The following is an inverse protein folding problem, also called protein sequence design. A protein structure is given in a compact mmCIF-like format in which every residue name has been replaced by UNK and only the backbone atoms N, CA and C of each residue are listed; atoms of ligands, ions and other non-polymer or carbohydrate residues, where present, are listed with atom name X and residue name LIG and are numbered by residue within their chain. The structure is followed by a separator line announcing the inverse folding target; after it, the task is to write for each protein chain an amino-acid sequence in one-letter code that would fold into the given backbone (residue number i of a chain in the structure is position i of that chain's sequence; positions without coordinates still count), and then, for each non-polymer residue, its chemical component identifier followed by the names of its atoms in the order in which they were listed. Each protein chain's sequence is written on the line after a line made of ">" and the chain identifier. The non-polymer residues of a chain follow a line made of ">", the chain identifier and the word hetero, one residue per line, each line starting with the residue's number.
data_IF_776848778576
#
_entry.id   IF_776848778576
#
_cell.length_a   1.000
_cell.length_b   1.000
_cell.length_c   1.000
_cell.angle_alpha   90.00
_cell.angle_beta   90.00
_cell.angle_gamma   90.00
#
_symmetry.space_group_name_H-M   'P 1'
#
loop_
_entity.id
_entity.type
_entity.pdbx_description
1 polymer ?
#
# COMPACT_ATOMS: atom_id res chain seq x y z
N UNK A 1 -15.49 22.14 -5.27
CA UNK A 1 -15.93 21.65 -4.08
C UNK A 1 -17.40 21.23 -4.25
N UNK A 2 -18.68 21.43 -4.38
CA UNK A 2 -19.85 20.88 -5.12
C UNK A 2 -19.72 19.61 -6.49
N UNK A 3 -19.05 20.07 -7.18
CA UNK A 3 -18.81 19.40 -7.97
C UNK A 3 -18.24 18.57 -7.94
N UNK A 4 -17.20 18.24 -6.88
CA UNK A 4 -16.42 17.18 -6.86
C UNK A 4 -16.98 16.44 -5.14
N UNK A 5 -18.08 16.71 -4.57
CA UNK A 5 -19.14 16.49 -3.68
C UNK A 5 -20.31 15.32 -4.69
N UNK A 6 -20.65 16.16 -5.24
CA UNK A 6 -21.63 15.42 -5.94
C UNK A 6 -21.08 14.16 -6.24
N UNK A 7 -19.87 14.24 -7.40
CA UNK A 7 -19.45 13.10 -8.36
C UNK A 7 -19.13 12.45 -7.03
N UNK A 8 -18.64 12.51 -5.80
CA UNK A 8 -18.21 11.06 -4.57
C UNK A 8 -19.31 11.27 -4.35
N UNK A 9 -21.14 11.43 -4.40
CA UNK A 9 -22.06 11.14 -4.29
C UNK A 9 -22.62 10.04 -5.59
N UNK A 10 -21.82 10.06 -6.92
CA UNK A 10 -22.30 9.70 -8.03
C UNK A 10 -21.56 8.39 -7.89
N UNK A 11 -20.18 8.32 -7.38
CA UNK A 11 -19.44 7.43 -7.94
C UNK A 11 -19.08 6.43 -6.75
N UNK A 12 -19.02 6.67 -5.48
CA UNK A 12 -19.19 5.75 -4.75
C UNK A 12 -20.14 5.01 -4.34
N UNK A 13 -21.53 4.92 -4.60
CA UNK A 13 -22.52 4.44 -4.32
C UNK A 13 -22.49 5.35 -2.62
N UNK A 14 -23.39 4.48 -1.63
CA UNK A 14 -23.60 4.75 -0.51
C UNK A 14 -22.30 5.89 -0.07
N UNK A 15 -22.18 7.06 0.76
CA UNK A 15 -21.03 7.69 0.83
C UNK A 15 -21.21 6.83 2.47
N UNK A 16 -20.21 6.37 2.56
CA UNK A 16 -19.61 5.48 4.17
C UNK A 16 -19.24 6.94 4.99
N UNK A 17 -20.24 7.38 6.05
CA UNK A 17 -20.08 8.74 6.79
C UNK A 17 -19.14 8.36 7.71
N UNK A 18 -18.48 7.24 7.72
CA UNK A 18 -17.61 6.68 9.21
C UNK A 18 -16.03 6.86 8.48
N UNK A 19 -16.18 7.06 7.28
CA UNK A 19 -14.77 7.82 6.70
C UNK A 19 -14.65 9.45 6.30
N UNK A 20 -16.03 10.15 6.54
CA UNK A 20 -15.45 11.47 6.50
C UNK A 20 -15.11 12.21 7.17
N UNK A 21 -14.17 12.77 6.58
CA UNK A 21 -12.39 13.40 6.97
C UNK A 21 -11.27 12.56 6.83
N UNK A 22 -11.63 11.07 6.26
CA UNK A 22 -10.42 10.42 6.01
C UNK A 22 -9.87 10.44 4.53
N UNK A 23 -8.89 10.15 3.78
CA UNK A 23 -8.73 9.87 2.70
C UNK A 23 -7.55 8.20 2.98
N UNK A 24 -8.62 7.30 2.15
CA UNK A 24 -7.94 6.02 2.04
C UNK A 24 -7.57 5.50 0.82
N UNK A 25 -6.26 5.05 0.64
CA UNK A 25 -5.72 4.65 -0.57
C UNK A 25 -4.86 3.52 -0.38
N UNK A 26 -5.61 2.71 -1.69
CA UNK A 26 -4.97 1.49 -1.93
C UNK A 26 -3.33 1.58 -2.87
N UNK A 27 -2.71 1.42 -2.38
CA UNK A 27 -1.38 1.68 -2.76
C UNK A 27 -0.87 0.23 -3.77
N UNK A 28 -0.67 -0.12 -4.66
CA UNK A 28 -0.23 -1.45 -5.45
C UNK A 28 0.90 -1.08 -6.03
N UNK A 29 1.86 -1.83 -5.86
CA UNK A 29 3.43 -1.97 -6.32
C UNK A 29 3.39 -3.29 -7.18
N UNK A 30 3.44 -3.00 -8.93
CA UNK A 30 3.71 -4.27 -9.47
C UNK A 30 5.06 -4.97 -9.99
N UNK A 31 5.00 -5.80 -9.85
CA UNK A 31 5.97 -6.79 -10.37
C UNK A 31 5.49 -7.63 -11.94
N UNK A 32 6.76 -7.34 -12.94
CA UNK A 32 6.38 -8.20 -14.04
C UNK A 32 6.49 -9.92 -13.25
N UNK A 33 5.87 -10.37 -13.93
CA UNK A 33 5.44 -11.90 -13.80
C UNK A 33 5.38 -12.53 -15.07
N UNK A 34 5.13 -14.03 -15.08
CA UNK A 34 4.80 -15.10 -15.88
C UNK A 34 3.34 -16.28 -15.42
N UNK A 35 2.72 -15.91 -16.23
CA UNK A 35 1.75 -17.06 -15.82
C UNK A 35 1.75 -18.49 -16.15
N UNK A 36 1.26 -19.22 -16.24
CA UNK A 36 1.68 -20.80 -15.89
C UNK A 36 1.66 -21.40 -17.91
N UNK A 37 1.27 -20.23 -18.60
CA UNK A 37 1.52 -20.20 -20.56
C UNK A 37 2.16 -19.50 -20.51
N UNK A 38 3.65 -19.26 -19.95
CA UNK A 38 4.58 -17.90 -20.34
C UNK A 38 3.86 -16.72 -20.52
N UNK A 39 3.05 -16.40 -20.56
CA UNK A 39 2.14 -15.18 -21.13
C UNK A 39 2.78 -14.38 -19.63
N UNK A 40 3.27 -13.09 -20.63
CA UNK A 40 3.58 -11.80 -19.15
C UNK A 40 2.03 -11.48 -18.78
N UNK A 41 2.11 -11.03 -17.22
CA UNK A 41 1.50 -11.32 -16.06
C UNK A 41 1.86 -10.16 -15.37
N UNK A 42 1.03 -8.91 -14.85
CA UNK A 42 1.26 -8.21 -13.73
C UNK A 42 0.50 -8.74 -12.53
N UNK A 43 1.13 -8.63 -11.53
CA UNK A 43 1.23 -9.10 -10.22
C UNK A 43 1.14 -8.20 -9.41
N UNK A 44 -0.02 -7.85 -8.04
CA UNK A 44 0.28 -6.96 -7.20
C UNK A 44 1.30 -7.57 -6.00
N UNK A 45 2.37 -7.04 -5.77
CA UNK A 45 3.75 -7.94 -5.66
C UNK A 45 3.58 -6.74 -3.68
N UNK A 46 3.36 -5.45 -4.03
CA UNK A 46 3.47 -4.88 -2.52
C UNK A 46 1.59 -4.04 -3.04
N UNK A 47 1.47 -4.17 -1.55
CA UNK A 47 -0.15 -4.24 -1.19
C UNK A 47 -0.43 -3.41 0.16
N UNK A 48 -0.20 -2.08 -0.01
CA UNK A 48 -1.00 -1.17 1.48
C UNK A 48 -2.12 -0.84 1.40
N UNK A 49 -3.10 -0.33 2.15
CA UNK A 49 -4.62 0.25 2.27
C UNK A 49 -3.69 1.20 3.35
N UNK A 50 -3.53 2.33 3.02
CA UNK A 50 -3.09 4.05 3.50
C UNK A 50 -4.51 4.17 4.25
N UNK A 51 -4.51 5.17 5.57
CA UNK A 51 -5.68 6.42 5.25
C UNK A 51 -4.98 7.16 6.26
N UNK A 52 -5.10 8.35 5.46
CA UNK A 52 -4.97 9.76 6.12
C UNK A 52 -5.92 10.35 6.63
N UNK A 53 -6.03 10.70 8.06
CA UNK A 53 -6.92 11.71 8.94
C UNK A 53 -6.58 13.33 8.42
N UNK A 54 -7.61 13.45 7.69
CA UNK A 54 -8.10 14.61 7.15
C UNK A 54 -7.48 16.13 7.47
N UNK A 55 -7.84 15.89 9.00
CA UNK A 55 -7.76 17.17 9.82
C UNK A 55 -6.38 17.04 10.67
N UNK A 56 -5.76 15.74 10.98
CA UNK A 56 -4.69 16.11 11.93
C UNK A 56 -3.59 15.52 10.93
N UNK A 57 -3.88 15.23 9.75
CA UNK A 57 -2.22 14.81 8.85
C UNK A 57 -1.66 13.02 9.36
N UNK A 58 -2.62 12.39 10.20
CA UNK A 58 -2.13 10.94 10.89
C UNK A 58 -2.42 10.08 10.04
N UNK A 59 -1.29 8.97 9.72
CA UNK A 59 -1.18 8.00 9.00
C UNK A 59 -1.30 6.98 9.28
N UNK A 60 -2.59 5.76 8.71
CA UNK A 60 -1.86 4.32 9.08
C UNK A 60 -2.22 3.37 7.95
N UNK A 61 -1.17 2.59 8.24
CA UNK A 61 -0.92 1.92 7.27
C UNK A 61 -1.14 0.01 7.02
N UNK A 62 -1.95 -0.68 6.41
CA UNK A 62 -2.46 -1.75 6.84
C UNK A 62 -1.20 -2.59 5.64
N UNK A 63 -0.01 -3.15 6.00
CA UNK A 63 0.64 -3.88 4.65
C UNK A 63 0.23 -5.14 4.66
N UNK A 64 -0.83 -5.65 3.67
CA UNK A 64 -1.39 -6.81 3.06
C UNK A 64 -0.24 -7.94 2.46
N UNK A 65 -0.26 -9.19 2.79
CA UNK A 65 0.92 -9.74 2.25
C UNK A 65 0.28 -10.46 0.88
N UNK A 66 1.01 -10.49 0.61
CA UNK A 66 0.53 -10.80 -1.85
C UNK A 66 -0.18 -12.07 -1.49
N UNK A 67 0.32 -12.84 -1.01
CA UNK A 67 0.00 -14.14 -0.82
C UNK A 67 -1.20 -14.30 0.23
N UNK A 68 -2.19 -13.65 0.14
CA UNK A 68 -3.27 -13.62 1.50
C UNK A 68 -4.06 -14.22 0.81
N UNK A 69 -4.30 -15.19 1.25
CA UNK A 69 -5.85 -16.34 0.53
C UNK A 69 -7.35 -15.47 0.77
N UNK A 70 -7.36 -15.15 -0.56
CA UNK A 70 -8.80 -14.52 -0.35
C UNK A 70 -10.17 -15.45 -1.41
N UNK A 71 -10.97 -15.11 -1.12
CA UNK A 71 -12.35 -15.42 -2.59
C UNK A 71 -12.03 -14.59 -3.44
N UNK A 72 -12.43 -14.99 -4.93
CA UNK A 72 -12.72 -14.60 -5.83
C UNK A 72 -13.43 -13.89 -5.92
N UNK A 73 -13.87 -12.56 -6.34
CA UNK A 73 -15.41 -12.08 -6.55
C UNK A 73 -16.55 -13.11 -7.72
N UNK A 74 -17.44 -12.50 -7.37
CA UNK A 74 -18.66 -13.41 -8.36
C UNK A 74 -17.94 -15.52 -7.88
N UNK A 75 -17.49 -15.92 -6.83
CA UNK A 75 -18.28 -17.52 -6.34
C UNK A 75 -17.24 -18.19 -7.70
N UNK A 76 -15.88 -17.30 -7.76
CA UNK A 76 -15.04 -18.52 -9.21
C UNK A 76 -14.16 -19.06 -8.08
N UNK A 77 -14.07 -19.27 -6.92
CA UNK A 77 -12.95 -19.86 -5.89
C UNK A 77 -12.53 -19.12 -5.26
N UNK A 78 -10.88 -19.67 -4.71
CA UNK A 78 -10.39 -18.41 -4.03
C UNK A 78 -9.15 -18.80 -4.88
N UNK A 79 -8.16 -17.58 -4.55
CA UNK A 79 -6.74 -16.90 -4.55
C UNK A 79 -6.10 -16.58 -4.32
N UNK A 80 -4.39 -16.59 -4.76
CA UNK A 80 -3.80 -15.27 -3.46
C UNK A 80 -3.99 -14.45 -4.30
N UNK A 81 -4.32 -12.63 -3.29
CA UNK A 81 -4.81 -11.29 -3.39
C UNK A 81 -3.75 -11.02 -4.48
N UNK A 82 -2.34 -11.50 -4.80
CA UNK A 82 -1.59 -10.44 -5.71
C UNK A 82 -2.25 -10.99 -7.42
N UNK A 83 -2.84 -11.96 -7.37
CA UNK A 83 -3.32 -12.54 -8.78
C UNK A 83 -4.36 -12.29 -8.88
N UNK A 84 -5.41 -11.25 -8.46
CA UNK A 84 -6.55 -10.69 -8.19
C UNK A 84 -6.42 -9.30 -9.22
N UNK A 85 -5.12 -8.72 -9.26
CA UNK A 85 -5.03 -7.75 -10.02
C UNK A 85 -4.75 -8.05 -11.49
N UNK A 86 -3.99 -9.17 -11.33
CA UNK A 86 -4.34 -10.07 -12.89
C UNK A 86 -5.52 -10.05 -13.92
N UNK A 87 -6.30 -10.32 -12.86
CA UNK A 87 -7.32 -10.84 -13.61
C UNK A 87 -8.59 -9.36 -13.46
N UNK A 88 -8.34 -8.79 -12.86
CA UNK A 88 -9.41 -7.45 -12.86
C UNK A 88 -8.73 -6.06 -12.47
N UNK A 89 -7.00 -6.38 -12.33
CA UNK A 89 -6.77 -4.56 -12.08
C UNK A 89 -6.66 -4.26 -10.86
N UNK A 90 -6.83 -2.81 -10.68
CA UNK A 90 -6.72 -2.20 -9.52
C UNK A 90 -8.53 -2.21 -8.93
N UNK A 91 -9.30 -2.15 -9.78
CA UNK A 91 -10.76 -1.93 -9.70
C UNK A 91 -11.27 -3.24 -9.00
N UNK A 92 -10.66 -4.28 -9.09
CA UNK A 92 -11.01 -5.32 -8.45
C UNK A 92 -10.47 -6.01 -7.26
N UNK A 93 -8.73 -5.30 -7.21
CA UNK A 93 -8.56 -5.55 -6.25
C UNK A 93 -9.42 -4.69 -4.96
N UNK A 94 -9.54 -3.25 -5.49
CA UNK A 94 -9.86 -2.08 -4.54
C UNK A 94 -11.52 -2.99 -3.69
N UNK A 95 -12.21 -3.60 -5.19
CA UNK A 95 -13.62 -4.00 -4.60
C UNK A 95 -13.35 -5.41 -3.56
N UNK A 96 -12.28 -6.02 -3.75
CA UNK A 96 -11.83 -7.30 -2.72
C UNK A 96 -11.27 -6.75 -1.08
N UNK A 97 -10.44 -6.27 -1.30
CA UNK A 97 -10.24 -5.22 -0.10
C UNK A 97 -11.70 -4.44 0.77
N UNK A 98 -12.08 -4.05 -0.06
CA UNK A 98 -13.13 -3.56 0.56
C UNK A 98 -13.91 -4.51 1.14
N UNK A 99 -14.13 -5.75 0.60
CA UNK A 99 -15.05 -6.91 0.87
C UNK A 99 -14.47 -7.27 2.07
N UNK A 100 -13.37 -7.59 1.98
CA UNK A 100 -11.99 -7.86 3.04
C UNK A 100 -12.62 -7.41 4.76
N UNK A 101 -12.61 -5.96 4.87
CA UNK A 101 -11.95 -5.45 5.83
C UNK A 101 -13.17 -4.51 5.89
N UNK A 102 -14.58 -4.45 5.58
CA UNK A 102 -15.39 -3.60 4.79
C UNK A 102 -15.36 -1.75 5.12
N UNK A 103 -13.97 -1.55 4.68
CA UNK A 103 -12.94 -0.21 4.60
C UNK A 103 -13.83 0.67 3.22
N UNK A 104 -14.04 2.01 3.26
CA UNK A 104 -14.42 2.35 1.87
C UNK A 104 -13.01 3.03 1.38
N UNK A 105 -12.31 2.34 0.52
CA UNK A 105 -11.49 3.02 -0.45
C UNK A 105 -12.01 3.97 -1.87
N UNK A 106 -11.22 5.37 -1.07
CA UNK A 106 -11.68 6.35 -1.86
C UNK A 106 -10.72 6.21 -3.27
N UNK A 107 -9.63 6.02 -3.32
CA UNK A 107 -8.34 5.67 -4.45
C UNK A 107 -7.21 4.89 -4.24
N UNK A 108 -7.63 4.62 -5.81
CA UNK A 108 -6.13 3.52 -5.78
C UNK A 108 -5.08 4.07 -6.22
N UNK A 109 -3.82 3.75 -6.05
CA UNK A 109 -2.36 4.39 -7.00
C UNK A 109 -1.30 3.08 -7.00
N UNK A 110 -1.18 2.77 -8.72
CA UNK A 110 -0.50 1.28 -9.33
C UNK A 110 0.48 2.31 -9.83
N UNK A 111 1.81 1.81 -8.93
CA UNK A 111 3.29 1.89 -8.91
C UNK A 111 3.60 1.27 -9.78
N UNK A 112 4.62 0.77 -11.15
CA UNK A 112 5.42 -0.01 -11.41
C UNK A 112 7.24 0.46 -10.86
N UNK A 113 7.87 -0.66 -11.21
CA UNK A 113 9.89 -0.25 -10.98
C UNK A 113 10.00 0.55 -11.31
N UNK A 114 9.93 0.84 -12.28
CA UNK A 114 10.33 2.44 -13.00
C UNK A 114 10.30 3.28 -12.49
N UNK A 115 8.60 3.69 -11.83
CA UNK A 115 8.54 4.79 -11.19
C UNK A 115 7.91 5.06 -10.18
N UNK A 116 8.58 3.50 -9.41
CA UNK A 116 9.17 3.49 -8.10
C UNK A 116 10.59 4.04 -7.99
N UNK A 117 11.27 3.97 -9.07
CA UNK A 117 12.76 4.64 -8.74
C UNK A 117 12.93 5.99 -8.99
N UNK A 118 12.10 6.48 -9.97
CA UNK A 118 11.69 7.96 -9.97
C UNK A 118 11.47 8.37 -8.75
N UNK A 119 10.44 7.78 -8.28
CA UNK A 119 9.69 8.46 -7.02
C UNK A 119 11.05 8.80 -5.91
N UNK A 120 12.02 7.44 -5.74
CA UNK A 120 12.76 7.70 -5.04
C UNK A 120 14.23 8.51 -5.41
N UNK A 121 14.26 8.53 -6.26
CA UNK A 121 15.71 9.61 -7.04
C UNK A 121 14.87 11.12 -7.24
N UNK A 122 14.18 11.02 -7.29
CA UNK A 122 13.36 12.41 -6.77
C UNK A 122 13.23 13.09 -5.56
N UNK A 123 13.23 12.09 -4.27
CA UNK A 123 13.06 12.52 -3.10
C UNK A 123 14.56 13.03 -2.75
N UNK A 124 15.68 12.15 -3.54
CA UNK A 124 17.05 12.55 -3.48
C UNK A 124 17.55 10.95 -2.93
N UNK A 125 16.69 9.73 -2.51
CA UNK A 125 17.44 8.80 -2.32
C UNK A 125 16.51 8.87 -0.50
N UNK A 126 16.83 7.56 0.16
CA UNK A 126 16.54 7.43 1.23
C UNK A 126 17.74 6.28 2.20
N UNK A 127 17.44 6.95 3.33
CA UNK A 127 18.44 6.47 4.16
C UNK A 127 17.57 5.47 4.75
N UNK A 128 18.34 4.37 5.22
CA UNK A 128 17.88 2.99 5.88
C UNK A 128 19.22 1.81 6.75
N UNK A 129 18.73 1.07 7.12
CA UNK A 129 19.55 -0.07 7.64
C UNK A 129 19.56 -1.08 7.44
N UNK A 130 20.01 -1.21 6.65
CA UNK A 130 20.26 -3.20 5.53
C UNK A 130 20.69 -4.11 6.72
N UNK A 131 19.52 -4.72 7.41
CA UNK A 131 19.85 -5.82 8.13
C UNK A 131 20.90 -6.91 8.19
N UNK A 132 21.23 -7.36 7.17
CA UNK A 132 22.41 -8.19 6.84
C UNK A 132 22.50 -8.43 5.45
N UNK A 133 23.93 -8.67 5.20
CA UNK A 133 24.48 -8.88 3.84
C UNK A 133 23.71 -9.53 3.26
N UNK A 134 23.48 -8.39 1.88
CA UNK A 134 21.97 -9.41 0.68
C UNK A 134 23.10 -10.04 -0.08
N UNK A 135 22.92 -10.86 -0.78
CA UNK A 135 23.61 -11.46 -1.62
C UNK A 135 22.61 -12.22 -2.48
N UNK A 136 22.05 -11.83 -3.94
CA UNK A 136 21.29 -12.73 -4.69
C UNK A 136 20.87 -12.46 -6.19
N UNK A 137 21.54 -13.42 -6.97
CA UNK A 137 21.46 -13.35 -8.52
C UNK A 137 20.30 -13.89 -9.31
N UNK A 138 19.74 -13.36 -9.54
CA UNK A 138 18.75 -13.84 -10.73
C UNK A 138 18.62 -13.14 -12.11
N UNK A 139 19.44 -13.77 -13.04
CA UNK A 139 20.02 -13.46 -14.06
C UNK A 139 18.46 -13.44 -15.39
N UNK A 140 17.82 -14.35 -14.95
CA UNK A 140 16.41 -14.40 -16.08
C UNK A 140 15.34 -13.34 -15.77
N UNK A 141 15.29 -13.14 -14.19
CA UNK A 141 14.55 -11.39 -13.81
C UNK A 141 15.70 -10.51 -14.22
N UNK A 142 16.68 -10.40 -14.45
CA UNK A 142 17.63 -9.25 -14.65
C UNK A 142 17.79 -9.03 -13.36
N UNK A 143 17.94 -9.61 -12.03
CA UNK A 143 17.62 -8.70 -10.75
C UNK A 143 19.76 -9.00 -9.96
N UNK A 144 20.17 -8.28 -9.82
CA UNK A 144 21.39 -8.60 -9.31
C UNK A 144 21.25 -7.67 -7.71
N UNK A 145 21.74 -8.71 -6.61
CA UNK A 145 21.32 -7.50 -5.36
C UNK A 145 22.70 -7.70 -4.40
N UNK A 146 23.74 -7.21 -4.26
CA UNK A 146 24.80 -7.01 -3.52
C UNK A 146 24.86 -5.78 -2.63
N UNK A 147 24.44 -5.62 -1.48
CA UNK A 147 24.44 -5.03 -0.76
C UNK A 147 24.69 -5.67 1.09
N UNK A 148 25.87 -5.16 1.80
CA UNK A 148 26.31 -5.31 2.75
C UNK A 148 25.18 -4.20 3.89
N UNK A 149 25.27 -5.08 5.36
CA UNK A 149 24.84 -4.77 6.39
C UNK A 149 25.19 -3.61 6.83
N UNK A 150 24.53 -2.52 7.31
CA UNK A 150 24.51 -1.65 7.93
C UNK A 150 23.80 -0.19 7.00
N UNK A 151 23.84 1.03 7.84
CA UNK A 151 23.22 2.35 7.34
C UNK A 151 24.29 2.65 6.06
N UNK A 152 22.72 2.87 4.70
CA UNK A 152 23.20 3.11 3.61
C UNK A 152 22.02 4.18 3.35
N UNK A 153 22.38 5.21 2.42
CA UNK A 153 21.69 5.77 1.32
C UNK A 153 21.36 4.89 0.39
N UNK A 154 20.23 4.11 0.06
CA UNK A 154 19.58 3.63 -0.88
C UNK A 154 18.87 5.02 -2.10
N UNK A 155 19.71 4.73 -3.29
CA UNK A 155 19.02 5.62 -4.66
C UNK A 155 17.54 4.64 -4.80
N UNK A 156 17.24 4.62 -6.39
CA UNK A 156 15.59 4.50 -6.41
C UNK A 156 15.92 2.78 -6.64
N UNK A 157 16.97 2.48 -7.35
CA UNK A 157 17.72 1.36 -7.71
C UNK A 157 18.03 0.39 -6.65
N UNK A 158 19.18 0.51 -5.60
CA UNK A 158 19.08 0.02 -4.36
C UNK A 158 17.77 0.11 -3.58
N UNK A 159 16.78 1.21 -3.72
CA UNK A 159 15.85 0.51 -2.92
C UNK A 159 14.81 -0.61 -3.42
N UNK A 160 14.86 -0.71 -4.59
CA UNK A 160 13.94 -2.13 -5.78
C UNK A 160 14.91 -2.93 -5.08
N UNK A 161 16.15 -2.96 -5.20
CA UNK A 161 16.75 -4.32 -5.07
C UNK A 161 16.74 -4.68 -3.77
N UNK A 162 16.46 -3.74 -2.45
CA UNK A 162 16.28 -4.06 -1.30
C UNK A 162 14.73 -4.95 -0.90
N UNK A 163 14.01 -4.10 -1.57
CA UNK A 163 12.19 -4.44 -1.48
C UNK A 163 12.47 -5.87 -2.09
N UNK A 164 13.00 -6.28 -2.98
CA UNK A 164 12.80 -7.19 -4.03
C UNK A 164 13.65 -8.57 -3.53
N UNK A 165 14.68 -8.38 -2.45
CA UNK A 165 15.60 -9.61 -2.05
C UNK A 165 14.20 -10.89 -0.78
N UNK A 166 14.97 -11.60 -0.96
CA UNK A 166 14.21 -12.79 -0.75
C UNK A 166 15.01 -14.11 -0.20
N UNK A 167 16.48 -13.74 0.04
CA UNK A 167 17.41 -14.68 0.37
C UNK A 167 17.26 -14.87 1.89
N UNK A 168 16.13 -14.54 3.09
CA UNK A 168 15.79 -15.36 4.00
C UNK A 168 15.56 -16.69 4.63
N UNK A 169 15.56 -17.03 5.45
CA UNK A 169 14.63 -18.29 6.11
C UNK A 169 13.07 -17.64 6.60
N UNK A 170 13.35 -16.46 5.98
CA UNK A 170 11.92 -15.56 6.57
C UNK A 170 11.07 -15.34 5.11
N UNK A 171 11.50 -15.63 4.21
CA UNK A 171 10.52 -15.69 2.74
C UNK A 171 10.15 -14.37 2.68
N UNK A 172 8.63 -14.43 2.42
CA UNK A 172 7.69 -13.05 2.23
C UNK A 172 7.56 -12.58 3.37
N UNK A 173 7.67 -13.36 4.62
CA UNK A 173 7.44 -12.03 5.61
C UNK A 173 8.27 -11.40 5.84
N UNK A 174 9.77 -11.75 5.77
CA UNK A 174 10.96 -11.05 5.69
C UNK A 174 11.00 -9.45 4.52
N UNK A 175 10.42 -10.33 3.39
CA UNK A 175 9.81 -8.77 2.56
C UNK A 175 9.07 -8.14 3.23
N UNK A 176 8.06 -8.54 3.83
CA UNK A 176 7.02 -7.60 4.68
C UNK A 176 7.37 -6.66 5.00
N UNK A 177 8.04 -6.92 6.01
CA UNK A 177 9.04 -6.09 7.41
C UNK A 177 10.09 -5.19 6.60
N UNK A 178 11.23 -5.73 5.38
CA UNK A 178 11.64 -4.75 4.43
C UNK A 178 10.79 -4.01 4.18
N UNK A 179 9.33 -3.83 3.61
CA UNK A 179 8.18 -2.45 2.86
C UNK A 179 7.88 -1.63 4.08
N UNK A 180 7.78 -2.75 5.31
CA UNK A 180 7.51 -1.90 6.16
C UNK A 180 8.34 -0.88 7.37
N UNK A 181 9.63 -1.09 6.99
CA UNK A 181 11.03 0.10 7.15
C UNK A 181 10.78 0.75 5.89
N UNK A 182 10.77 0.52 4.92
CA UNK A 182 10.70 1.22 3.76
C UNK A 182 10.38 2.36 3.93
N UNK A 183 8.96 1.90 3.68
CA UNK A 183 7.92 2.53 4.12
C UNK A 183 7.84 3.92 5.14
N UNK A 184 8.37 3.80 6.33
CA UNK A 184 9.06 4.54 7.40
C UNK A 184 9.81 5.47 7.31
N UNK A 185 10.81 4.81 6.67
CA UNK A 185 11.97 5.73 6.40
C UNK A 185 11.35 7.00 5.13
N UNK A 186 10.85 6.25 4.15
CA UNK A 186 10.51 7.47 2.83
C UNK A 186 9.76 8.40 3.31
N UNK A 187 8.70 8.03 4.39
CA UNK A 187 7.94 8.67 4.88
C UNK A 187 8.85 9.77 6.03
N UNK A 188 9.48 9.62 6.62
CA UNK A 188 10.31 10.57 7.07
C UNK A 188 10.93 11.35 6.17
N UNK A 189 12.12 10.45 4.89
CA UNK A 189 12.00 11.64 3.82
C UNK A 189 11.34 12.65 3.11
N UNK A 190 10.18 12.45 3.08
CA UNK A 190 8.84 13.29 2.74
C UNK A 190 8.84 14.26 3.16
N UNK A 191 9.07 14.14 4.79
CA UNK A 191 8.76 15.52 5.83
C UNK A 191 10.48 16.35 6.09
N UNK A 192 11.26 16.10 5.34
CA UNK A 192 12.44 16.96 4.96
C UNK A 192 12.26 18.07 4.81
N UNK A 193 12.74 18.98 5.19
CA UNK A 193 12.54 20.77 4.76
C UNK A 193 13.09 20.53 3.27
N UNK A 194 14.29 19.82 2.91
CA UNK A 194 15.35 19.18 1.57
C UNK A 194 14.23 19.01 0.86
N UNK A 195 13.20 18.08 0.93
CA UNK A 195 11.95 17.70 -0.02
C UNK A 195 10.92 18.52 -0.53
N UNK A 196 10.43 19.49 0.02
CA UNK A 196 9.33 20.38 0.03
C UNK A 196 9.97 20.93 -1.54
N UNK A 197 10.92 21.35 -1.85
CA UNK A 197 11.42 21.95 -3.37
C UNK A 197 10.87 20.58 -3.95
N UNK A 198 10.98 19.71 -4.35
CA UNK A 198 11.13 18.50 -5.01
C UNK A 198 9.49 17.82 -5.50
N UNK A 199 8.37 18.44 -4.41
CA UNK A 199 6.95 18.22 -4.20
C UNK A 199 6.91 18.53 -5.94
N UNK A 200 7.16 19.15 -7.05
CA UNK A 200 6.27 19.78 -7.99
C UNK A 200 6.95 19.02 -8.96
N UNK A 201 8.37 18.32 -9.25
CA UNK A 201 8.82 17.05 -9.60
C UNK A 201 7.75 15.98 -9.62
N UNK A 202 8.11 15.39 -7.88
CA UNK A 202 6.99 14.09 -7.87
C UNK A 202 5.56 14.49 -8.30
N UNK A 203 4.81 15.07 -8.57
CA UNK A 203 3.88 16.02 -9.01
C UNK A 203 3.37 15.07 -10.13
N UNK A 204 4.86 15.97 -11.41
CA UNK A 204 4.88 15.61 -12.81
C UNK A 204 5.39 14.03 -12.61
N UNK A 205 5.83 13.36 -12.47
CA UNK A 205 6.14 11.77 -12.05
C UNK A 205 4.53 11.68 -11.82
N UNK A 206 3.67 11.47 -10.60
CA UNK A 206 2.90 10.69 -10.47
C UNK A 206 2.02 11.00 -11.31
N UNK A 207 1.86 12.25 -12.12
CA UNK A 207 0.93 12.75 -12.92
C UNK A 207 1.33 11.54 -14.61
N UNK A 208 2.29 11.56 -14.97
CA UNK A 208 2.94 11.06 -15.92
C UNK A 208 3.25 9.44 -16.35
N UNK A 209 3.95 8.90 -14.83
CA UNK A 209 3.77 7.41 -14.85
C UNK A 209 3.35 6.79 -13.39
N UNK A 210 2.24 7.05 -13.26
CA UNK A 210 1.08 6.38 -11.98
C UNK A 210 0.05 6.31 -12.24
N UNK A 211 -0.72 5.02 -12.32
CA UNK A 211 -2.02 4.87 -12.47
C UNK A 211 -2.93 5.00 -11.62
N UNK A 212 -3.54 5.86 -11.37
CA UNK A 212 -4.70 6.09 -10.44
C UNK A 212 -5.96 6.40 -10.52
N UNK A 213 -7.03 6.19 -9.97
CA UNK A 213 -8.14 6.65 -9.59
C UNK A 213 -8.51 8.15 -9.59
N UNK A 214 -7.54 8.88 -9.18
CA UNK A 214 -7.49 10.13 -8.74
C UNK A 214 -7.60 11.38 -9.62
N UNK A 215 -8.82 12.08 -9.51
CA UNK A 215 -9.27 12.98 -10.70
C UNK A 215 -8.12 14.45 -10.39
N UNK A 216 -8.19 15.37 -11.13
CA UNK A 216 -7.82 16.48 -10.52
C UNK A 216 -7.76 17.28 -9.52
N UNK A 217 -9.24 17.22 -8.95
CA UNK A 217 -9.77 17.60 -7.66
C UNK A 217 -9.45 16.57 -6.99
N UNK A 218 -9.41 15.70 -6.89
CA UNK A 218 -8.55 14.33 -5.74
C UNK A 218 -7.09 14.50 -5.37
N UNK A 219 -6.51 14.97 -7.04
CA UNK A 219 -5.28 15.17 -6.60
C UNK A 219 -4.56 16.48 -5.85
N UNK A 220 -5.63 17.47 -5.85
CA UNK A 220 -5.51 18.76 -4.94
C UNK A 220 -5.58 18.44 -3.77
N UNK A 221 -7.00 18.00 -3.19
CA UNK A 221 -6.99 17.61 -1.58
C UNK A 221 -6.48 16.76 -1.07
N UNK A 222 -5.78 15.31 -2.01
CA UNK A 222 -4.51 14.74 -1.23
C UNK A 222 -3.29 15.23 -1.29
N UNK A 223 -3.14 16.19 -2.25
CA UNK A 223 -1.96 17.24 -2.02
C UNK A 223 -1.95 18.40 -0.85
N UNK A 224 -3.31 18.50 -0.38
CA UNK A 224 -3.62 19.21 0.88
C UNK A 224 -3.69 18.54 2.00
N UNK A 225 -3.79 17.11 2.12
CA UNK A 225 -3.52 16.70 3.16
C UNK A 225 -2.12 15.87 3.04
N UNK A 226 -1.20 15.69 2.06
CA UNK A 226 0.49 15.34 2.07
C UNK A 226 0.94 16.32 2.96
N UNK A 227 0.39 17.98 2.32
CA UNK A 227 0.85 18.86 3.25
C UNK A 227 0.90 18.86 4.48
N UNK A 228 0.14 18.25 5.16
CA UNK A 228 -0.55 18.35 6.54
C UNK A 228 0.01 16.87 7.34
N UNK A 229 0.73 16.10 6.50
CA UNK A 229 1.41 15.22 6.98
C UNK A 229 1.47 15.57 8.47
N UNK A 230 1.72 14.37 9.37
CA UNK A 230 2.15 14.50 10.87
C UNK A 230 3.96 14.41 11.04
N UNK A 231 4.00 15.09 11.91
CA UNK A 231 6.19 14.69 11.79
C UNK A 231 6.13 13.23 12.59
N UNK A 232 4.83 12.47 13.31
CA UNK A 232 4.48 11.05 14.45
C UNK A 232 5.11 10.21 12.94
N UNK A 233 5.79 9.50 12.67
CA UNK A 233 6.02 8.39 11.69
C UNK A 233 4.36 8.04 11.54
N UNK A 234 4.01 6.78 10.66
CA UNK A 234 3.15 5.95 10.39
C UNK A 234 2.77 4.84 11.16
N UNK A 235 1.60 4.63 11.60
CA UNK A 235 1.06 3.56 12.76
C UNK A 235 1.14 2.40 10.99
N UNK A 236 2.05 1.67 11.17
CA UNK A 236 2.38 1.09 10.41
C UNK A 236 1.97 -0.44 11.13
N UNK A 237 0.92 -1.52 10.13
CA UNK A 237 0.72 -2.83 11.08
C UNK A 237 0.35 -3.87 9.88
N UNK A 238 0.75 -5.24 10.13
CA UNK A 238 0.93 -6.06 8.35
C UNK A 238 -0.31 -6.90 9.09
N UNK A 239 -0.91 -7.19 7.93
CA UNK A 239 -2.06 -8.18 8.33
C UNK A 239 -2.44 -9.20 9.09
N UNK A 240 -2.85 -9.34 9.87
CA UNK A 240 -2.10 -10.30 11.22
C UNK A 240 -3.31 -11.36 10.68
N UNK A 241 -2.14 -12.82 11.06
CA UNK A 241 -2.65 -13.89 10.02
C UNK A 241 -0.97 -15.03 10.25
N UNK A 242 -1.17 -16.13 9.83
CA UNK A 242 0.24 -17.31 9.81
C UNK A 242 -0.32 -17.30 8.33
N UNK A 243 1.14 -18.50 8.02
CA UNK A 243 0.99 -19.01 6.79
C UNK A 243 0.22 -20.43 6.93
N UNK A 244 -0.07 -20.96 5.68
CA UNK A 244 -1.63 -21.96 6.16
C UNK A 244 -0.57 -23.55 6.22
N UNK A 245 -1.26 -24.08 7.34
CA UNK A 245 0.01 -25.22 7.94
C UNK A 245 0.59 -26.29 6.80
N UNK A 246 -0.15 -26.79 5.95
CA UNK A 246 0.34 -27.55 4.64
C UNK A 246 1.07 -26.48 3.68
N UNK A 247 1.10 -25.43 3.48
CA UNK A 247 1.58 -24.64 2.72
C UNK A 247 2.30 -23.04 2.81
N UNK A 248 3.53 -22.91 2.96
CA UNK A 248 4.37 -21.90 4.17
C UNK A 248 4.61 -20.72 2.93
N UNK A 249 3.54 -20.99 2.03
CA UNK A 249 4.00 -19.65 0.66
C UNK A 249 2.44 -19.25 0.87
N UNK A 250 1.38 -19.70 1.22
CA UNK A 250 0.04 -18.79 1.45
C UNK A 250 -0.29 -18.23 2.83
N UNK A 251 -0.62 -17.02 2.98
CA UNK A 251 -0.87 -15.62 4.51
C UNK A 251 -2.42 -16.68 4.73
N UNK A 252 -2.79 -16.90 5.57
CA UNK A 252 -4.50 -17.24 6.02
C UNK A 252 -3.94 -15.80 7.13
N UNK A 253 -5.44 -15.24 7.01
CA UNK A 253 -5.78 -13.86 7.45
C UNK A 253 -6.65 -14.61 9.23
N UNK A 254 -6.01 -13.93 9.90
CA UNK A 254 -6.70 -13.85 11.25
C UNK A 254 -7.89 -13.10 11.75
N UNK A 255 -9.11 -13.85 11.01
CA UNK A 255 -10.28 -12.29 11.13
C UNK A 255 -10.68 -11.46 12.30
N UNK A 256 -10.34 -12.95 13.64
CA UNK A 256 -10.62 -11.64 14.87
C UNK A 256 -9.60 -10.51 14.79
N UNK A 257 -8.36 -11.10 14.85
CA UNK A 257 -7.34 -9.94 14.60
C UNK A 257 -7.59 -8.73 13.81
N UNK A 258 -7.86 -9.49 13.12
CA UNK A 258 -8.04 -8.17 11.69
C UNK A 258 -9.27 -7.38 12.02
N UNK A 259 -10.09 -7.45 12.54
CA UNK A 259 -11.71 -6.87 12.74
C UNK A 259 -11.03 -5.85 13.66
N UNK A 260 -10.21 -6.50 15.03
CA UNK A 260 -9.86 -5.65 16.04
C UNK A 260 -8.81 -4.26 15.47
N UNK A 261 -7.81 -5.04 14.88
CA UNK A 261 -7.02 -3.82 14.32
C UNK A 261 -7.97 -3.09 13.24
N UNK A 262 -8.82 -3.37 12.39
CA UNK A 262 -9.66 -2.60 11.71
C UNK A 262 -10.29 -1.61 12.23
N UNK A 263 -11.03 -1.87 13.28
CA UNK A 263 -11.58 -1.35 14.41
C UNK A 263 -11.51 -0.18 15.03
N UNK A 264 -9.96 -0.50 15.30
CA UNK A 264 -8.70 -0.08 15.84
C UNK A 264 -8.14 1.38 15.58
N UNK A 265 -7.80 1.26 13.98
CA UNK A 265 -7.48 1.44 13.05
C UNK A 265 -8.56 2.70 11.67
N UNK A 266 -9.27 2.27 11.79
CA UNK A 266 -10.44 3.09 10.87
C UNK A 266 -11.40 3.25 12.03
N UNK A 267 -12.44 4.41 11.75
CA UNK A 267 -13.22 4.93 12.09
C UNK A 267 -14.62 3.24 12.07
N UNK A 268 -15.08 3.49 12.82
CA UNK A 268 -16.02 1.85 13.27
C UNK A 268 -17.50 3.03 13.20
N UNK A 269 -18.99 2.44 12.88
CA UNK A 269 -19.98 2.60 12.55
C UNK A 269 -19.94 3.27 14.00
N UNK A 270 -20.65 4.33 14.51
CA UNK A 270 -20.68 4.73 15.69
C UNK A 270 -22.51 3.83 15.99
N UNK A 271 -22.15 3.53 16.88
CA UNK A 271 -23.61 2.92 17.45
C UNK A 271 -24.74 3.81 17.61
N UNK A 272 -25.63 4.53 16.67
CA UNK A 272 -26.50 5.53 17.19
C UNK A 272 -27.44 4.70 18.00
N UNK A 273 -27.49 4.68 18.80
CA UNK A 273 -28.36 3.42 20.14
C UNK A 273 -27.62 3.92 21.39
N UNK A 274 -26.83 4.23 21.93
CA UNK A 274 -26.36 3.90 23.23
C UNK A 274 -27.15 5.59 24.15
N UNK A 275 -26.92 6.59 23.03
CA UNK A 275 -27.44 7.94 24.26
C UNK A 275 -28.56 8.30 24.30
N UNK A 276 -29.13 7.40 24.09
CA UNK A 276 -31.12 7.62 24.37
C UNK A 276 -31.74 6.72 25.60
N UNK A 277 -30.68 5.83 26.38
CA UNK A 277 -30.57 5.41 27.53
C UNK A 277 -29.98 5.76 28.71
N UNK A 278 -30.28 7.00 29.45
CA UNK A 278 -30.07 7.50 30.54
C UNK A 278 -30.65 8.92 30.98
N UNK A 279 -31.57 8.29 31.18
CA UNK A 279 -32.81 9.55 32.19
C UNK A 279 -31.81 10.27 33.02
#
# INVERSE_FOLDING_TARGET
>A
YEAYLVRQEENRGEVDVRFDGYTNVLVLGLDDAVNMDEAPEKRADAILLMSMENATGKVRILNIPRDTWVPMAQGKGETRLSHVYAVGGAPLMVRTINQMFDISIHQYVVIDMDTFEKIVDAVGGVDLYVERDMDYDDPEAGLSIHMRQGYRHLDGAEAEQYLRYRGDDLGDLGRTQRQQKFVKAFYAKLLRVDTLPKIPQLADILKQDVTTSAELFDSVHIGNVVRKLNAQPPRTIMLPGDFARDDDTVWIMDRAATDKIIRELFPSEETEGEQKKEE
#
